data_IF_498696982898
#
_entry.id   IF_498696982898
#
_cell.length_a   1.000
_cell.length_b   1.000
_cell.length_c   1.000
_cell.angle_alpha   90.00
_cell.angle_beta   90.00
_cell.angle_gamma   90.00
#
_symmetry.space_group_name_H-M   'P 1'
#
loop_
_entity.id
_entity.type
_entity.pdbx_description
1 polymer ?
#
# COMPACT_ATOMS: atom_id res chain seq x y z
N UNK A 1 -13.14 -6.41 0.61
CA UNK A 1 -12.22 -6.66 1.32
C UNK A 1 -10.87 -5.62 1.87
N UNK A 2 -10.02 -5.40 2.82
CA UNK A 2 -8.87 -4.78 2.72
C UNK A 2 -8.14 -6.01 3.31
N UNK A 3 -7.11 -5.71 3.04
CA UNK A 3 -5.99 -6.85 3.17
C UNK A 3 -4.63 -6.31 3.24
N UNK A 4 -4.13 -5.97 4.68
CA UNK A 4 -3.00 -5.02 4.87
C UNK A 4 -1.56 -6.18 5.00
N UNK A 5 -0.59 -5.80 4.56
CA UNK A 5 0.77 -6.61 3.91
C UNK A 5 1.82 -5.75 4.83
N UNK A 6 2.57 -5.85 5.91
CA UNK A 6 3.75 -5.51 6.21
C UNK A 6 4.92 -5.73 6.42
N UNK A 7 6.09 -5.40 6.87
CA UNK A 7 7.27 -6.12 6.77
C UNK A 7 8.17 -5.31 6.86
N UNK A 8 9.77 -5.27 7.36
CA UNK A 8 10.71 -4.79 6.61
C UNK A 8 11.14 -5.06 5.15
N UNK A 9 12.28 -3.99 5.50
CA UNK A 9 12.92 -3.47 3.87
C UNK A 9 13.37 -5.20 3.62
N UNK A 10 12.96 -5.82 2.36
CA UNK A 10 13.91 -6.63 1.73
C UNK A 10 12.87 -7.87 2.09
N UNK A 11 12.04 -8.16 2.92
CA UNK A 11 11.25 -9.02 3.96
C UNK A 11 10.43 -10.01 2.85
N UNK A 12 10.38 -9.57 1.16
CA UNK A 12 9.52 -10.11 0.74
C UNK A 12 8.37 -9.90 -0.18
N UNK A 13 7.77 -8.87 1.27
CA UNK A 13 6.08 -8.46 1.32
C UNK A 13 5.65 -7.96 -0.36
N UNK A 14 6.61 -7.29 -1.14
CA UNK A 14 5.86 -6.43 -2.26
C UNK A 14 5.72 -8.56 -3.32
N UNK A 15 6.54 -9.65 -3.16
CA UNK A 15 6.32 -10.58 -3.97
C UNK A 15 5.15 -11.16 -3.24
N UNK A 16 4.88 -11.36 -2.04
CA UNK A 16 3.73 -12.10 -1.54
C UNK A 16 2.59 -10.83 -1.88
N UNK A 17 2.37 -10.17 -1.59
CA UNK A 17 1.31 -9.17 -1.80
C UNK A 17 1.07 -9.57 -3.63
N UNK A 18 1.67 -9.36 -4.43
CA UNK A 18 1.56 -9.57 -5.69
C UNK A 18 0.74 -11.41 -6.00
N UNK A 19 1.38 -12.30 -5.38
CA UNK A 19 0.99 -13.63 -5.78
C UNK A 19 -0.17 -13.60 -5.01
N UNK A 20 -0.27 -13.16 -3.53
CA UNK A 20 -1.78 -13.28 -3.16
C UNK A 20 -2.81 -12.58 -3.62
N UNK A 21 -2.90 -11.03 -4.50
CA UNK A 21 -3.59 -10.73 -5.16
C UNK A 21 -4.09 -11.49 -6.42
N UNK A 22 -3.17 -11.89 -6.54
CA UNK A 22 -3.18 -12.73 -8.25
C UNK A 22 -4.18 -14.18 -7.92
N UNK A 23 -3.81 -14.58 -6.28
CA UNK A 23 -4.94 -15.21 -6.04
C UNK A 23 -6.07 -15.52 -5.67
N UNK A 24 -6.38 -13.74 -5.22
CA UNK A 24 -7.54 -13.81 -5.16
C UNK A 24 -8.45 -13.47 -6.29
N UNK A 25 -7.89 -12.79 -7.63
CA UNK A 25 -8.48 -12.07 -8.60
C UNK A 25 -8.55 -13.35 -9.59
N UNK A 26 -7.77 -14.34 -9.83
CA UNK A 26 -7.49 -15.58 -10.80
C UNK A 26 -7.71 -14.64 -11.93
N UNK A 27 -8.62 -14.88 -12.96
CA UNK A 27 -8.85 -14.20 -14.18
C UNK A 27 -9.43 -13.12 -14.39
N UNK A 28 -9.74 -12.52 -12.91
CA UNK A 28 -10.52 -10.98 -13.18
C UNK A 28 -9.33 -10.15 -13.51
N UNK A 29 -9.87 -9.11 -13.69
CA UNK A 29 -8.99 -7.47 -14.14
C UNK A 29 -8.19 -7.54 -12.67
N UNK A 30 -6.95 -6.86 -12.56
CA UNK A 30 -5.97 -6.42 -11.47
C UNK A 30 -5.14 -5.29 -11.44
N UNK A 31 -5.26 -4.54 -11.11
CA UNK A 31 -4.60 -3.23 -10.83
C UNK A 31 -3.12 -2.80 -10.00
N UNK A 32 -1.71 -2.50 -10.34
CA UNK A 32 -0.92 -2.60 -9.48
C UNK A 32 -0.97 -0.84 -9.79
N UNK A 33 -1.35 -0.51 -8.42
CA UNK A 33 -1.05 0.95 -8.07
C UNK A 33 0.27 1.10 -7.89
N UNK A 34 0.89 1.97 -8.36
CA UNK A 34 2.12 2.21 -7.90
C UNK A 34 2.49 3.66 -7.79
N UNK A 35 2.79 3.92 -6.19
CA UNK A 35 2.96 5.10 -5.74
C UNK A 35 4.60 5.69 -5.66
N UNK A 36 5.88 4.78 -6.01
CA UNK A 36 6.71 5.13 -6.15
C UNK A 36 7.21 6.47 -7.16
N UNK A 37 7.60 7.65 -6.61
CA UNK A 37 7.87 8.89 -7.90
C UNK A 37 8.97 8.27 -8.84
N UNK A 38 9.12 8.94 -9.96
CA UNK A 38 10.44 8.81 -10.79
C UNK A 38 11.50 10.01 -10.14
N UNK A 39 12.56 9.18 -10.34
CA UNK A 39 13.30 10.18 -9.63
C UNK A 39 14.71 9.99 -10.36
N UNK A 40 15.86 9.57 -9.07
CA UNK A 40 17.19 8.95 -9.58
C UNK A 40 17.31 8.01 -10.57
N UNK A 41 18.75 7.83 -10.73
CA UNK A 41 18.68 6.44 -11.60
C UNK A 41 18.57 5.16 -10.64
N UNK A 42 18.96 5.30 -9.67
CA UNK A 42 18.61 3.96 -8.13
C UNK A 42 17.09 3.78 -8.38
N UNK A 43 16.22 4.54 -8.08
CA UNK A 43 14.88 4.77 -7.93
C UNK A 43 14.46 4.31 -9.24
N UNK A 44 14.85 4.60 -10.43
CA UNK A 44 14.26 3.87 -11.92
C UNK A 44 14.67 2.37 -12.07
N UNK A 45 15.62 2.35 -11.86
CA UNK A 45 16.41 0.96 -11.49
C UNK A 45 15.02 0.08 -10.50
N UNK A 46 15.12 0.27 -9.27
CA UNK A 46 13.61 0.04 -8.56
C UNK A 46 12.87 -0.34 -9.45
N UNK A 47 12.29 0.74 -10.09
CA UNK A 47 10.73 0.63 -10.45
C UNK A 47 10.89 -0.29 -11.64
N UNK A 48 12.01 -0.41 -12.37
CA UNK A 48 12.46 -1.19 -13.61
C UNK A 48 12.48 -3.02 -12.90
N UNK A 49 12.87 -3.00 -11.89
CA UNK A 49 13.32 -4.51 -11.27
C UNK A 49 11.49 -4.51 -10.37
N UNK A 50 10.92 -3.87 -10.01
CA UNK A 50 9.35 -4.53 -10.07
C UNK A 50 8.35 -4.72 -10.81
N UNK A 51 8.64 -3.97 -12.07
CA UNK A 51 8.35 -3.97 -13.11
C UNK A 51 8.63 -5.34 -13.26
N UNK A 52 9.69 -5.99 -13.89
CA UNK A 52 10.18 -7.11 -14.48
C UNK A 52 9.88 -8.04 -13.49
N UNK A 53 9.59 -8.47 -12.67
CA UNK A 53 9.01 -9.04 -11.19
C UNK A 53 7.38 -9.27 -11.21
N UNK A 54 6.91 -8.39 -11.66
CA UNK A 54 5.32 -8.26 -12.31
C UNK A 54 5.08 -8.64 -13.69
N UNK A 55 6.11 -9.02 -14.26
CA UNK A 55 5.62 -9.20 -15.51
C UNK A 55 5.10 -10.26 -15.98
N UNK A 56 3.95 -10.70 -16.66
CA UNK A 56 3.30 -11.78 -16.93
C UNK A 56 1.98 -12.21 -15.46
N UNK A 57 2.16 -11.50 -14.50
CA UNK A 57 1.42 -11.50 -13.73
C UNK A 57 -0.24 -10.97 -14.30
N UNK A 58 -0.04 -10.44 -15.42
CA UNK A 58 -1.35 -10.05 -15.97
C UNK A 58 -1.84 -8.47 -14.85
N UNK A 59 -0.84 -7.61 -14.50
CA UNK A 59 -1.54 -6.34 -13.57
C UNK A 59 -1.46 -5.33 -14.84
N UNK A 60 -2.82 -4.74 -14.48
CA UNK A 60 -2.91 -3.21 -15.18
C UNK A 60 -1.68 -1.90 -14.44
N UNK A 61 -0.98 -1.57 -15.12
CA UNK A 61 0.08 -0.47 -13.91
C UNK A 61 -0.75 0.83 -13.90
N UNK A 62 -1.36 1.67 -12.80
CA UNK A 62 -1.13 2.81 -12.40
C UNK A 62 -0.17 3.60 -12.01
N UNK A 63 0.17 4.70 -12.32
CA UNK A 63 1.04 5.54 -11.28
C UNK A 63 0.31 6.26 -10.89
N UNK A 64 -0.03 6.21 -9.87
CA UNK A 64 -0.76 7.22 -8.77
C UNK A 64 0.24 7.55 -7.48
N UNK A 65 1.10 8.71 -7.46
CA UNK A 65 2.34 8.82 -6.38
C UNK A 65 1.44 9.73 -5.31
N UNK A 66 0.69 10.88 -5.66
CA UNK A 66 0.15 11.51 -4.84
C UNK A 66 -1.57 11.58 -5.05
N UNK A 67 -2.24 12.11 -4.15
CA UNK A 67 -3.87 12.58 -4.57
C UNK A 67 -4.56 11.45 -4.80
N UNK A 68 -4.28 10.28 -4.09
CA UNK A 68 -4.60 8.64 -4.51
C UNK A 68 -5.82 8.50 -5.00
N UNK A 69 -6.99 9.43 -4.27
CA UNK A 69 -8.09 9.19 -4.99
C UNK A 69 -8.33 10.18 -6.59
N UNK A 70 -7.77 10.20 -6.51
CA UNK A 70 -8.04 10.79 -8.34
C UNK A 70 -7.64 9.87 -9.27
N UNK A 71 -7.24 8.54 -8.59
CA UNK A 71 -7.10 7.54 -9.86
C UNK A 71 -8.05 6.94 -10.64
N UNK A 72 -9.71 7.70 -10.31
CA UNK A 72 -10.92 6.82 -10.69
C UNK A 72 -11.16 8.26 -11.68
N UNK A 73 -10.59 9.41 -11.81
CA UNK A 73 -10.68 10.47 -12.43
C UNK A 73 -9.75 10.08 -13.93
N UNK A 74 -8.80 9.73 -13.81
CA UNK A 74 -7.43 9.29 -14.59
C UNK A 74 -7.85 8.23 -14.89
N UNK A 75 -8.39 7.12 -14.89
CA UNK A 75 -8.13 6.13 -15.09
C UNK A 75 -9.83 5.08 -14.97
N UNK A 76 -9.87 4.79 -16.01
CA UNK A 76 -11.40 3.79 -16.72
C UNK A 76 -11.19 2.39 -15.60
N UNK A 77 -11.58 2.67 -14.43
CA UNK A 77 -11.70 1.53 -13.03
C UNK A 77 -12.65 1.26 -12.99
N UNK A 78 -13.39 -0.27 -13.27
CA UNK A 78 -14.99 -0.55 -13.13
C UNK A 78 -15.01 -0.75 -11.68
N UNK A 79 -15.78 -0.97 -11.02
CA UNK A 79 -16.12 -1.07 -9.54
C UNK A 79 -16.26 -2.70 -9.25
N UNK A 80 -15.60 -3.12 -8.11
CA UNK A 80 -15.53 -4.42 -7.88
C UNK A 80 -14.34 -5.07 -8.61
N UNK A 81 -13.47 -4.30 -8.85
CA UNK A 81 -11.98 -5.07 -9.72
C UNK A 81 -11.01 -5.15 -8.30
N UNK A 82 -10.17 -5.81 -8.62
CA UNK A 82 -8.83 -6.15 -7.37
C UNK A 82 -8.21 -4.57 -7.81
N UNK A 83 -7.37 -4.79 -6.68
CA UNK A 83 -6.25 -3.89 -6.59
C UNK A 83 -5.02 -4.17 -6.01
N UNK A 84 -3.72 -3.85 -6.13
CA UNK A 84 -2.27 -3.82 -4.90
C UNK A 84 -1.82 -2.51 -4.90
N UNK A 85 -2.12 -1.80 -3.97
CA UNK A 85 -1.28 -0.32 -3.64
C UNK A 85 0.51 -0.63 -3.39
N UNK A 86 1.15 -0.47 -3.99
CA UNK A 86 2.75 -0.49 -3.85
C UNK A 86 3.50 0.77 -3.77
N UNK A 87 3.44 1.82 -2.60
CA UNK A 87 3.14 1.31 -1.49
C UNK A 87 3.21 2.35 -0.55
N UNK A 88 2.22 2.21 0.58
CA UNK A 88 1.92 3.02 1.78
C UNK A 88 3.03 4.23 2.27
N UNK A 89 4.04 3.99 2.30
CA UNK A 89 5.36 4.36 3.01
C UNK A 89 5.31 5.62 1.78
N UNK A 90 5.67 5.14 0.41
CA UNK A 90 5.92 6.05 -0.16
C UNK A 90 4.86 7.04 -0.83
N UNK A 91 3.77 6.52 -0.54
CA UNK A 91 2.16 7.65 -0.23
C UNK A 91 2.24 8.51 0.41
N UNK A 92 2.60 8.41 1.41
CA UNK A 92 2.61 9.24 2.76
C UNK A 92 3.87 10.28 2.54
N UNK A 93 5.12 9.73 2.44
CA UNK A 93 5.98 10.61 1.80
C UNK A 93 5.79 11.55 0.93
N UNK A 94 5.24 11.28 -0.24
CA UNK A 94 5.01 11.99 -1.17
C UNK A 94 3.79 13.25 -0.93
N UNK A 95 3.06 12.80 0.06
CA UNK A 95 2.02 13.71 0.46
C UNK A 95 2.38 14.64 1.26
N UNK A 96 3.41 14.14 2.12
CA UNK A 96 4.02 14.93 3.23
C UNK A 96 5.24 16.01 2.93
N UNK A 97 6.16 15.35 1.29
CA UNK A 97 7.02 16.50 0.73
C UNK A 97 6.47 16.88 0.06
N UNK A 98 5.42 17.48 -0.54
CA UNK A 98 5.19 18.14 -1.79
C UNK A 98 5.48 19.11 -2.07
N UNK A 99 5.46 19.61 -3.55
CA UNK A 99 6.14 20.71 -3.85
C UNK A 99 6.63 21.72 -2.88
N UNK A 100 8.29 21.59 -2.83
CA UNK A 100 8.94 21.96 -2.46
C UNK A 100 8.72 22.44 -0.44
N UNK A 101 7.41 21.99 -0.29
CA UNK A 101 6.59 21.96 0.69
C UNK A 101 6.64 20.86 2.09
N UNK A 102 6.75 21.33 3.25
CA UNK A 102 6.45 19.50 4.17
C UNK A 102 5.10 20.51 4.68
N UNK A 103 3.80 19.12 4.59
CA UNK A 103 2.69 19.37 5.21
C UNK A 103 2.60 18.62 6.38
N UNK A 104 1.88 19.56 7.74
CA UNK A 104 1.78 18.72 8.94
C UNK A 104 0.90 17.40 8.84
N UNK A 105 1.15 17.13 9.91
CA UNK A 105 0.73 15.13 10.53
C UNK A 105 -0.41 15.24 9.75
N UNK A 106 -1.66 16.11 10.49
CA UNK A 106 -2.89 16.01 10.41
C UNK A 106 -3.72 15.95 9.17
N UNK A 107 -2.85 16.58 8.19
CA UNK A 107 -3.49 17.30 7.14
C UNK A 107 -3.23 16.31 6.13
N UNK A 108 -1.88 15.59 6.24
CA UNK A 108 -1.28 14.26 5.35
C UNK A 108 -1.92 12.91 5.69
N UNK A 109 -2.03 12.69 7.18
CA UNK A 109 -3.02 11.95 7.75
C UNK A 109 -4.83 11.62 7.14
N UNK A 110 -5.43 12.81 7.41
CA UNK A 110 -6.26 12.94 6.51
C UNK A 110 -6.62 12.46 5.03
N UNK A 111 -6.03 13.28 4.20
CA UNK A 111 -6.06 12.86 3.01
C UNK A 111 -6.01 11.95 2.69
N UNK A 112 -5.02 11.44 2.85
CA UNK A 112 -4.27 9.81 3.06
C UNK A 112 -5.19 8.73 3.17
N UNK A 113 -6.35 8.72 4.25
CA UNK A 113 -7.19 7.63 4.82
C UNK A 113 -8.61 8.26 4.37
N UNK A 114 -8.65 9.49 3.62
CA UNK A 114 -10.03 10.05 3.02
C UNK A 114 -10.10 9.39 1.75
N UNK A 115 -8.44 9.14 0.84
CA UNK A 115 -8.46 8.97 -0.50
C UNK A 115 -8.61 6.59 -0.23
N UNK A 116 -7.91 6.24 0.92
CA UNK A 116 -7.82 5.19 1.07
C UNK A 116 -9.49 4.65 1.01
N UNK A 117 -10.20 5.39 2.07
CA UNK A 117 -11.92 5.15 2.53
C UNK A 117 -12.44 4.86 0.75
N UNK A 118 -12.01 5.82 -0.08
CA UNK A 118 -12.48 5.76 -1.65
C UNK A 118 -11.97 4.79 -2.34
N UNK A 119 -10.57 4.23 -2.22
CA UNK A 119 -10.34 3.16 -2.68
C UNK A 119 -11.37 1.49 -2.29
N UNK A 120 -11.24 1.32 -0.83
CA UNK A 120 -11.76 0.61 -0.41
C UNK A 120 -13.07 0.32 -0.45
N UNK A 121 -14.03 1.35 -1.22
CA UNK A 121 -15.13 1.37 -1.36
C UNK A 121 -15.76 0.42 -2.88
N UNK A 122 -14.58 1.13 -3.55
CA UNK A 122 -14.23 0.97 -5.28
C UNK A 122 -14.16 -0.30 -5.52
N UNK A 123 -12.79 -1.24 -5.11
CA UNK A 123 -11.91 -2.46 -5.04
C UNK A 123 -12.92 -3.46 -4.32
N UNK A 124 -13.45 -4.46 -4.89
CA UNK A 124 -13.32 -5.67 -4.36
C UNK A 124 -13.05 -6.40 -3.48
N UNK A 125 -12.17 -6.10 -3.88
CA UNK A 125 -10.58 -6.58 -2.87
C UNK A 125 -8.97 -5.50 -3.41
N UNK A 126 -8.87 -4.81 -2.13
CA UNK A 126 -7.88 -3.79 -2.14
C UNK A 126 -7.20 -4.87 -1.21
N UNK A 127 -5.61 -4.89 -1.72
CA UNK A 127 -4.11 -5.21 -0.79
C UNK A 127 -3.67 -4.09 -0.99
N UNK A 128 -2.82 -3.29 0.50
CA UNK A 128 -2.13 -2.03 1.04
C UNK A 128 -0.82 -2.94 1.15
N UNK A 129 0.27 -2.73 0.34
CA UNK A 129 1.66 -2.83 1.14
C UNK A 129 2.35 -1.76 1.42
N UNK A 130 2.89 -1.95 3.23
CA UNK A 130 3.20 -0.80 3.73
C UNK A 130 4.66 -1.47 4.54
N UNK A 131 5.51 -0.70 5.09
CA UNK A 131 6.46 -0.97 5.29
C UNK A 131 6.63 -0.52 7.02
N UNK A 132 6.83 -1.68 7.98
CA UNK A 132 7.16 -1.60 9.73
C UNK A 132 8.87 -0.68 9.78
N UNK A 133 9.30 0.70 9.80
CA UNK A 133 10.20 1.79 9.49
C UNK A 133 10.01 1.67 11.21
N UNK A 134 9.61 1.58 12.14
CA UNK A 134 9.93 1.79 13.91
C UNK A 134 10.57 1.33 14.65
N UNK A 135 11.45 0.26 14.10
CA UNK A 135 12.34 -0.31 15.05
C UNK A 135 13.72 -0.46 14.57
N UNK A 136 14.37 1.01 13.78
CA UNK A 136 16.13 0.51 13.60
C UNK A 136 16.79 1.24 14.59
N UNK A 137 15.66 1.63 16.00
CA UNK A 137 16.68 2.58 16.83
C UNK A 137 17.97 3.90 16.69
N UNK A 138 17.16 4.32 15.35
CA UNK A 138 18.10 4.84 14.68
C UNK A 138 17.80 6.77 15.41
N UNK A 139 18.64 7.67 15.57
CA UNK A 139 18.06 9.10 15.81
C UNK A 139 17.60 9.91 14.58
N UNK A 140 16.52 10.13 14.59
CA UNK A 140 16.34 10.88 13.24
C UNK A 140 15.74 12.61 13.44
N UNK A 141 15.95 13.19 12.43
CA UNK A 141 15.44 14.77 12.29
C UNK A 141 13.90 14.93 12.78
N UNK A 142 13.04 16.25 12.93
CA UNK A 142 11.75 16.15 12.93
C UNK A 142 11.08 16.21 12.06
N UNK A 143 11.39 16.02 11.04
CA UNK A 143 10.56 16.22 9.33
C UNK A 143 10.42 14.26 9.16
N UNK A 144 11.93 13.68 9.50
CA UNK A 144 11.80 11.97 9.85
C UNK A 144 11.07 11.65 10.78
N UNK A 145 10.87 12.02 11.67
CA UNK A 145 9.84 11.95 12.49
C UNK A 145 8.24 12.15 12.49
N UNK A 146 8.32 13.29 11.63
CA UNK A 146 6.97 13.36 11.38
C UNK A 146 6.06 12.28 10.55
N UNK A 147 7.06 11.86 9.20
CA UNK A 147 6.86 11.30 8.94
C UNK A 147 6.58 9.85 9.54
N UNK A 148 7.48 9.39 10.23
CA UNK A 148 7.15 8.07 11.17
C UNK A 148 6.15 7.98 11.81
N UNK A 149 6.04 9.14 12.30
CA UNK A 149 4.51 8.96 13.21
C UNK A 149 3.20 9.04 12.70
N UNK A 150 3.11 9.75 11.24
CA UNK A 150 1.97 9.97 10.50
C UNK A 150 2.13 8.61 9.96
N UNK A 151 3.22 7.83 9.45
CA UNK A 151 2.66 6.49 8.79
C UNK A 151 2.46 5.42 9.10
N UNK A 152 2.89 5.52 10.82
CA UNK A 152 2.39 4.88 12.47
C UNK A 152 0.90 4.92 12.30
N UNK A 153 0.49 6.12 12.35
CA UNK A 153 -1.06 6.41 12.85
C UNK A 153 -1.93 5.52 11.53
N UNK A 154 -1.41 6.10 10.32
CA UNK A 154 -1.84 5.57 9.12
C UNK A 154 -1.98 3.74 8.85
N UNK A 155 -0.74 3.24 9.12
CA UNK A 155 -0.90 2.03 9.38
C UNK A 155 -1.98 1.05 10.54
N UNK A 156 -1.72 1.97 11.71
CA UNK A 156 -2.97 1.37 12.69
C UNK A 156 -4.23 1.53 12.39
N UNK A 157 -4.34 2.59 11.70
CA UNK A 157 -5.94 2.92 11.36
C UNK A 157 -6.73 2.12 9.81
N UNK A 158 -5.76 1.50 9.60
CA UNK A 158 -5.73 0.67 8.22
C UNK A 158 -5.74 -0.65 8.46
N UNK A 159 -5.05 -0.84 9.69
CA UNK A 159 -5.17 -2.45 10.34
C UNK A 159 -6.37 -2.60 10.95
N UNK A 160 -6.81 -1.59 11.39
CA UNK A 160 -8.17 -1.54 12.66
C UNK A 160 -9.44 -1.87 11.63
N UNK A 161 -9.36 -1.28 10.32
CA UNK A 161 -9.88 -1.32 9.18
C UNK A 161 -10.34 -2.95 8.48
N UNK A 162 -9.00 -3.11 8.04
CA UNK A 162 -8.85 -4.14 7.57
C UNK A 162 -9.42 -5.42 7.75
N UNK A 163 -10.12 -6.39 7.25
CA UNK A 163 -10.59 -7.78 6.93
C UNK A 163 -9.13 -8.83 7.43
N UNK A 164 -7.61 -8.63 7.14
CA UNK A 164 -6.78 -9.13 7.32
C UNK A 164 -5.69 -8.54 7.27
N UNK A 165 -4.18 -9.09 8.35
CA UNK A 165 -3.51 -8.11 8.29
C UNK A 165 -2.20 -9.52 8.72
N UNK A 166 -1.21 -9.67 7.44
CA UNK A 166 0.13 -10.13 7.46
C UNK A 166 1.40 -9.59 7.50
N UNK A 167 2.17 -10.14 8.45
CA UNK A 167 3.11 -9.44 8.75
C UNK A 167 4.50 -10.47 7.67
N UNK A 168 4.97 -10.36 6.82
CA UNK A 168 5.86 -10.94 6.15
C UNK A 168 7.99 -10.45 6.74
N UNK A 169 8.06 -11.60 7.27
CA UNK A 169 9.30 -11.98 8.41
C UNK A 169 10.53 -12.71 7.58
N UNK A 170 11.38 -12.31 6.80
CA UNK A 170 12.13 -13.01 5.91
C UNK A 170 11.41 -14.00 4.82
N UNK A 171 10.41 -13.66 4.48
CA UNK A 171 9.92 -14.19 3.17
C UNK A 171 8.79 -15.11 3.91
N UNK A 172 8.67 -15.39 5.10
CA UNK A 172 7.99 -16.30 5.86
C UNK A 172 6.23 -15.29 5.95
N UNK A 173 5.49 -15.80 5.52
CA UNK A 173 4.05 -14.73 6.00
C UNK A 173 3.79 -15.26 7.15
N UNK A 174 3.39 -14.06 8.27
CA UNK A 174 2.51 -14.61 9.69
C UNK A 174 1.07 -13.75 9.35
N UNK A 175 0.57 -14.53 9.69
CA UNK A 175 -1.24 -13.93 9.77
C UNK A 175 -1.19 -12.94 11.49
N UNK A 176 -1.27 -11.63 11.42
CA UNK A 176 -1.64 -11.21 12.69
C UNK A 176 -3.26 -10.58 13.13
N UNK A 177 -4.48 -10.64 11.73
CA UNK A 177 -5.38 -10.50 11.98
C UNK A 177 -6.11 -11.36 10.73
N UNK A 178 -6.83 -12.04 11.45
CA UNK A 178 -7.96 -12.75 9.96
C UNK A 178 -9.38 -12.10 10.46
N UNK A 179 -10.10 -12.22 9.17
CA UNK A 179 -11.92 -12.05 9.53
C UNK A 179 -12.12 -13.35 10.63
N UNK A 180 -12.99 -12.80 11.32
CA UNK A 180 -13.88 -14.38 12.03
C UNK A 180 -14.46 -14.55 10.93
N UNK A 181 -14.38 -16.02 10.57
CA UNK A 181 -15.51 -16.26 9.84
C UNK A 181 -17.06 -16.48 10.88
N UNK A 182 -17.73 -15.75 10.68
CA UNK A 182 -19.43 -15.99 11.56
C UNK A 182 -19.19 -17.19 11.22
N UNK A 183 -19.20 -18.09 12.31
CA UNK A 183 -19.96 -19.65 12.35
C UNK A 183 -21.67 -19.12 11.74
N UNK A 184 -22.30 -19.54 10.97
CA UNK A 184 -23.45 -19.78 10.90
C UNK A 184 -23.69 -20.69 11.29
N UNK A 185 -23.72 -21.27 12.23
CA UNK A 185 -24.76 -22.28 13.00
C UNK A 185 -26.37 -21.89 13.02
N UNK A 186 -26.58 -22.96 11.41
CA UNK A 186 -28.40 -22.73 11.72
C UNK A 186 -28.15 -24.54 11.75
#
# INVERSE_FOLDING_TARGET
>A
MLTIITGGSGSGKSAYGEDYICSMAGENKKYYIATMKRGDDETNERINRHRAMRAGKGFETVEQPVDIEDIFLSHDIAPDEYALLECMSNLVANEMFRDGKVYDEAFVFKKVMDGMEKLVSRFKHLVIVTNNIFEDGAEYDEYSMSYIRTLGNINRSLAAMADEVTEVVVGIPVKIKEKSLEHNDN
#
